data_IF_727851913302
#
_entry.id   IF_727851913302
#
_cell.length_a   1.000
_cell.length_b   1.000
_cell.length_c   1.000
_cell.angle_alpha   90.00
_cell.angle_beta   90.00
_cell.angle_gamma   90.00
#
_symmetry.space_group_name_H-M   'P 1'
#
loop_
_entity.id
_entity.type
_entity.pdbx_description
1 polymer ?
#
# COMPACT_ATOMS: atom_id res chain seq x y z
N UNK A 1 -2.10 31.44 -20.15
CA UNK A 1 -1.71 30.22 -19.88
C UNK A 1 -2.83 28.99 -19.23
N UNK A 2 -3.01 27.60 -19.43
CA UNK A 2 -3.60 26.58 -18.34
C UNK A 2 -2.66 26.26 -17.82
N UNK A 3 -2.36 25.82 -16.51
CA UNK A 3 -1.65 24.96 -15.77
C UNK A 3 -0.76 24.25 -16.75
N UNK A 4 -1.66 23.37 -17.74
CA UNK A 4 -1.38 22.07 -17.89
C UNK A 4 -0.04 22.67 -18.92
N UNK A 5 -0.71 23.56 -19.76
CA UNK A 5 0.33 24.28 -21.08
C UNK A 5 1.29 24.23 -20.22
N UNK A 6 1.76 25.11 -19.12
CA UNK A 6 3.11 25.27 -18.45
C UNK A 6 3.76 24.52 -17.72
N UNK A 7 3.06 23.00 -17.11
CA UNK A 7 3.71 21.76 -17.13
C UNK A 7 4.35 21.03 -17.86
N UNK A 8 3.75 21.11 -19.09
CA UNK A 8 4.17 20.78 -20.44
C UNK A 8 5.53 21.52 -20.59
N UNK A 9 5.71 22.98 -20.57
CA UNK A 9 6.79 23.47 -21.16
C UNK A 9 7.79 23.32 -19.86
N UNK A 10 7.77 22.81 -19.05
CA UNK A 10 8.54 22.40 -17.63
C UNK A 10 9.22 21.76 -18.40
N UNK A 11 8.05 20.53 -18.47
CA UNK A 11 8.97 19.12 -18.76
C UNK A 11 9.84 19.51 -19.96
N UNK A 12 9.54 19.53 -21.04
CA UNK A 12 10.40 19.85 -21.74
C UNK A 12 12.16 20.50 -21.80
N UNK A 13 11.74 21.13 -20.78
CA UNK A 13 13.71 21.76 -20.32
C UNK A 13 13.92 20.83 -19.31
N UNK A 14 13.61 19.76 -18.82
CA UNK A 14 14.03 18.55 -18.18
C UNK A 14 15.49 17.87 -18.36
N UNK A 15 16.54 17.93 -18.27
CA UNK A 15 17.71 17.16 -18.70
C UNK A 15 17.49 15.45 -18.71
N UNK A 16 17.68 15.28 -19.90
CA UNK A 16 17.87 13.94 -20.27
C UNK A 16 18.15 12.93 -19.23
N UNK A 17 18.90 12.93 -18.58
CA UNK A 17 19.18 12.34 -17.07
C UNK A 17 18.61 12.65 -16.06
N UNK A 18 17.35 13.29 -15.52
CA UNK A 18 16.41 13.68 -14.91
C UNK A 18 15.22 13.28 -15.03
N UNK A 19 15.08 13.18 -16.63
CA UNK A 19 13.58 12.76 -17.18
C UNK A 19 12.99 11.48 -16.17
N UNK A 20 13.45 10.59 -15.97
CA UNK A 20 13.25 9.10 -15.22
C UNK A 20 12.93 9.57 -14.00
N UNK A 21 13.45 10.64 -13.20
CA UNK A 21 13.09 10.93 -11.86
C UNK A 21 11.79 12.06 -12.24
N UNK A 22 11.51 12.47 -13.16
CA UNK A 22 10.55 13.44 -13.08
C UNK A 22 9.26 12.97 -13.36
N UNK A 23 9.60 11.65 -14.12
CA UNK A 23 8.30 10.57 -14.27
C UNK A 23 8.03 9.99 -13.45
N UNK A 24 9.08 9.27 -12.39
CA UNK A 24 8.53 9.15 -11.53
C UNK A 24 7.95 9.36 -10.09
N UNK A 25 8.25 10.79 -10.17
CA UNK A 25 7.66 12.09 -9.30
C UNK A 25 6.25 12.44 -9.80
N UNK A 26 5.65 12.24 -11.08
CA UNK A 26 4.53 12.23 -11.68
C UNK A 26 3.49 11.10 -11.15
N UNK A 27 4.21 10.20 -11.86
CA UNK A 27 3.13 9.06 -10.79
C UNK A 27 3.19 8.94 -9.68
N UNK A 28 3.88 9.05 -9.06
CA UNK A 28 3.50 9.53 -7.38
C UNK A 28 2.73 10.87 -7.00
N UNK A 29 2.17 11.50 -7.58
CA UNK A 29 1.32 12.36 -7.59
C UNK A 29 -0.06 11.77 -8.13
N UNK A 30 0.11 10.93 -8.94
CA UNK A 30 -0.92 10.63 -9.76
C UNK A 30 -1.81 9.09 -8.71
N UNK A 31 -0.98 9.22 -7.57
CA UNK A 31 -1.31 8.16 -7.16
C UNK A 31 -2.94 8.32 -6.35
N UNK A 32 -3.55 7.63 -6.04
CA UNK A 32 -4.53 7.62 -4.84
C UNK A 32 -4.07 7.75 -3.77
N UNK A 33 -5.03 8.72 -2.73
CA UNK A 33 -4.37 8.88 -1.12
C UNK A 33 -3.94 7.78 -0.13
N UNK A 34 -4.30 6.18 -0.22
CA UNK A 34 -3.81 5.72 0.48
C UNK A 34 -2.41 4.93 0.18
N UNK A 35 -2.59 5.32 -1.56
CA UNK A 35 -1.14 4.40 -2.12
C UNK A 35 -0.01 4.97 -1.73
N UNK A 36 -0.40 6.50 -2.34
CA UNK A 36 0.40 7.21 -1.87
C UNK A 36 1.14 7.68 -0.45
N UNK A 37 -0.03 7.73 0.68
CA UNK A 37 0.51 7.23 2.20
C UNK A 37 1.22 6.45 2.35
N UNK A 38 0.98 4.95 1.79
CA UNK A 38 1.80 3.92 2.04
C UNK A 38 2.88 4.02 1.08
N UNK A 39 2.99 4.43 0.00
CA UNK A 39 4.52 4.84 -0.42
C UNK A 39 5.48 5.36 0.31
N UNK A 40 5.01 6.57 1.15
CA UNK A 40 5.98 7.73 1.95
C UNK A 40 6.04 7.15 3.73
N UNK A 41 5.43 6.38 4.21
CA UNK A 41 5.15 5.83 5.69
C UNK A 41 6.52 5.53 5.69
N UNK A 42 7.17 5.49 6.68
CA UNK A 42 7.98 5.34 7.31
C UNK A 42 8.19 3.98 7.40
N UNK A 43 9.26 3.38 7.65
CA UNK A 43 9.11 1.73 7.60
C UNK A 43 8.92 1.61 8.98
N UNK A 44 8.43 0.14 9.40
CA UNK A 44 7.72 0.07 11.01
C UNK A 44 9.13 -0.48 11.51
N UNK A 45 10.03 -0.07 12.49
CA UNK A 45 10.54 -0.73 13.14
C UNK A 45 10.69 -0.92 14.78
N UNK A 46 9.57 -0.34 15.00
CA UNK A 46 9.50 -0.60 16.76
C UNK A 46 9.16 -2.45 16.70
N UNK A 47 9.85 -2.46 18.09
CA UNK A 47 9.80 -3.97 18.35
C UNK A 47 8.32 -4.24 18.94
N UNK A 48 7.80 -5.27 18.69
CA UNK A 48 6.47 -5.21 18.83
C UNK A 48 6.68 -5.62 20.92
N UNK A 49 5.71 -4.60 21.38
CA UNK A 49 5.17 -4.67 22.63
C UNK A 49 4.63 -5.47 23.27
N UNK A 50 4.62 -5.33 24.40
CA UNK A 50 3.80 -6.53 25.63
C UNK A 50 2.34 -6.35 25.19
N UNK A 51 1.60 -5.04 24.90
CA UNK A 51 0.44 -4.77 24.66
C UNK A 51 -0.20 -5.42 23.25
N UNK A 52 0.69 -5.17 22.32
CA UNK A 52 0.75 -6.35 20.88
C UNK A 52 0.36 -7.57 20.73
N UNK A 53 1.28 -7.94 21.57
CA UNK A 53 1.61 -9.61 22.31
C UNK A 53 0.17 -10.09 23.31
N UNK A 54 0.02 -9.25 24.29
CA UNK A 54 -1.60 -9.15 24.78
C UNK A 54 -2.44 -9.49 23.96
N UNK A 55 -2.59 -8.59 22.99
CA UNK A 55 -3.91 -8.12 22.08
C UNK A 55 -4.22 -9.61 20.73
N UNK A 56 -2.87 -9.85 20.70
CA UNK A 56 -2.93 -11.16 19.64
C UNK A 56 -3.12 -12.43 20.77
N UNK A 57 -2.33 -12.50 21.90
CA UNK A 57 -3.12 -13.74 22.86
C UNK A 57 -4.43 -13.57 22.73
N UNK A 58 -5.19 -12.66 23.26
CA UNK A 58 -6.90 -12.63 23.11
C UNK A 58 -7.24 -12.82 22.07
N UNK A 59 -6.83 -12.36 21.42
CA UNK A 59 -7.87 -13.25 19.63
C UNK A 59 -7.03 -14.27 19.33
N UNK A 60 -5.56 -15.02 19.81
CA UNK A 60 -6.02 -16.34 19.95
C UNK A 60 -6.52 -16.94 20.55
N UNK A 61 -6.92 -16.61 21.89
CA UNK A 61 -7.95 -17.01 23.20
C UNK A 61 -9.07 -17.43 22.56
N UNK A 62 -9.72 -16.25 21.88
CA UNK A 62 -11.45 -15.69 21.62
C UNK A 62 -11.61 -16.97 20.38
N UNK A 63 -10.74 -17.49 19.53
CA UNK A 63 -10.53 -19.02 18.60
C UNK A 63 -10.34 -19.49 18.90
N UNK A 64 -10.13 -20.05 20.10
CA UNK A 64 -10.23 -21.45 21.57
C UNK A 64 -12.09 -21.90 21.57
N UNK A 65 -12.99 -20.23 21.48
CA UNK A 65 -14.49 -20.89 21.94
C UNK A 65 -15.36 -20.30 21.10
N UNK A 66 -14.84 -19.71 19.57
CA UNK A 66 -15.43 -19.16 19.04
C UNK A 66 -15.22 -19.01 17.46
N UNK A 67 -15.77 -19.63 15.95
CA UNK A 67 -15.54 -19.97 15.11
C UNK A 67 -15.12 -18.23 14.42
N UNK A 68 -14.31 -18.47 13.60
CA UNK A 68 -14.25 -17.15 12.69
C UNK A 68 -14.74 -17.90 11.44
N UNK A 69 -14.69 -16.36 10.63
CA UNK A 69 -14.84 -16.24 9.43
C UNK A 69 -13.54 -16.83 8.40
N UNK A 70 -14.61 -18.16 7.43
CA UNK A 70 -13.42 -18.86 6.71
C UNK A 70 -12.30 -17.58 5.39
N UNK A 71 -11.40 -18.40 5.62
CA UNK A 71 -10.51 -16.72 4.77
C UNK A 71 -11.12 -16.60 3.31
N UNK A 72 -11.98 -17.85 2.79
CA UNK A 72 -12.44 -17.68 1.35
C UNK A 72 -13.72 -17.12 1.45
N UNK A 73 -14.57 -16.80 2.43
CA UNK A 73 -15.60 -16.19 2.12
C UNK A 73 -15.17 -14.59 2.38
N UNK A 74 -14.40 -14.10 3.40
CA UNK A 74 -13.67 -13.20 3.14
C UNK A 74 -13.14 -12.39 1.95
N UNK A 75 -12.62 -13.38 1.35
CA UNK A 75 -11.98 -12.69 0.16
C UNK A 75 -12.71 -12.71 -1.01
N UNK A 76 -13.88 -13.65 -0.88
CA UNK A 76 -14.72 -13.79 -1.80
C UNK A 76 -16.18 -11.77 -1.88
N UNK A 77 -15.68 -11.96 -0.64
CA UNK A 77 -16.56 -10.81 -0.03
C UNK A 77 -15.68 -9.50 -0.67
N UNK A 78 -14.66 -9.29 -0.39
CA UNK A 78 -13.35 -8.20 -0.53
C UNK A 78 -13.42 -8.20 -2.11
N UNK A 79 -13.68 -9.29 -3.36
CA UNK A 79 -13.79 -9.15 -4.27
C UNK A 79 -12.54 -9.96 -5.11
N UNK A 80 -12.11 -10.84 -3.83
CA UNK A 80 -10.76 -11.10 -4.10
C UNK A 80 -10.65 -13.05 -4.65
N UNK A 81 -9.27 -13.26 -5.54
CA UNK A 81 -9.74 -14.98 -5.22
C UNK A 81 -8.41 -15.48 -4.64
N UNK A 82 -8.57 -16.10 -3.94
CA UNK A 82 -7.53 -17.28 -3.20
C UNK A 82 -6.36 -17.37 -3.89
N UNK A 83 -6.14 -17.42 -5.51
CA UNK A 83 -5.14 -17.30 -6.15
C UNK A 83 -4.15 -15.98 -5.98
N UNK A 84 -5.25 -14.61 -6.36
CA UNK A 84 -4.80 -13.67 -5.57
C UNK A 84 -4.10 -13.07 -4.88
N UNK A 85 -4.44 -13.86 -3.31
CA UNK A 85 -3.92 -13.59 -2.22
C UNK A 85 -2.96 -14.54 -2.27
N UNK A 86 -2.49 -15.87 -2.25
CA UNK A 86 -1.67 -16.60 -2.81
C UNK A 86 -0.52 -16.21 -3.58
N UNK A 87 -0.50 -15.46 -4.34
CA UNK A 87 0.40 -15.76 -6.00
C UNK A 87 1.02 -13.95 -5.47
N UNK A 88 0.21 -12.80 -4.28
CA UNK A 88 0.62 -11.73 -4.28
C UNK A 88 2.12 -11.91 -3.85
N UNK A 89 2.82 -10.87 -4.02
CA UNK A 89 4.31 -10.96 -3.19
C UNK A 89 4.41 -9.32 -3.18
N UNK A 90 5.05 -9.36 -2.19
CA UNK A 90 5.26 -7.85 -1.11
C UNK A 90 5.98 -7.12 -2.23
N UNK A 91 5.35 -5.83 -2.61
CA UNK A 91 6.17 -4.88 -2.97
C UNK A 91 7.70 -4.87 -2.96
N UNK A 92 8.96 -5.36 -2.99
CA UNK A 92 10.22 -4.67 -3.02
C UNK A 92 10.48 -4.02 -2.65
#
# INVERSE_FOLDING_TARGET
MTDKQHAHALLDRIPNDQVIAAVRFLEFLLLDPVSRASATAPFEDEEVGEEEERAVARSKEWFEHNQGTPTEDVAAELGFTMEQIRDHKDPA
#
